data_IF_823644723144
#
_entry.id   IF_823644723144
#
_cell.length_a   1.000
_cell.length_b   1.000
_cell.length_c   1.000
_cell.angle_alpha   90.00
_cell.angle_beta   90.00
_cell.angle_gamma   90.00
#
_symmetry.space_group_name_H-M   'P 1'
#
loop_
_entity.id
_entity.type
_entity.pdbx_description
1 polymer ?
#
# COMPACT_ATOMS: atom_id res chain seq x y z
N UNK A 1 0.49 20.10 9.98
CA UNK A 1 0.02 18.76 10.88
C UNK A 1 -0.14 17.41 9.91
N UNK A 2 0.68 16.40 10.73
CA UNK A 2 0.43 14.89 10.06
C UNK A 2 -0.05 14.10 10.50
N UNK A 3 -0.93 13.30 9.69
CA UNK A 3 -2.14 12.30 10.72
C UNK A 3 -2.55 11.20 9.84
N UNK A 4 -2.19 9.66 10.28
CA UNK A 4 -2.78 8.98 9.95
C UNK A 4 -4.43 9.31 9.38
N UNK A 5 -5.29 8.45 7.91
CA UNK A 5 -6.40 8.97 7.32
C UNK A 5 -7.56 8.65 8.53
N UNK A 6 -7.33 7.40 9.41
CA UNK A 6 -8.45 7.12 10.12
C UNK A 6 -8.73 8.16 10.89
N UNK A 7 -7.30 8.78 11.43
CA UNK A 7 -7.62 9.86 12.75
C UNK A 7 -7.72 11.38 11.86
N UNK A 8 -7.51 11.51 10.92
CA UNK A 8 -8.16 12.69 10.13
C UNK A 8 -9.56 12.33 9.84
N UNK A 9 -9.86 11.70 9.56
CA UNK A 9 -11.73 11.37 9.90
C UNK A 9 -12.23 11.72 10.92
N UNK A 10 -11.35 10.64 11.61
CA UNK A 10 -12.17 10.85 13.19
C UNK A 10 -12.19 11.81 13.54
N UNK A 11 -11.35 12.72 13.75
CA UNK A 11 -11.25 14.05 14.60
C UNK A 11 -11.67 15.52 13.56
N UNK A 12 -11.39 15.54 12.26
CA UNK A 12 -11.72 16.80 11.37
C UNK A 12 -12.96 16.31 10.87
N UNK A 13 -13.55 15.13 10.60
CA UNK A 13 -15.31 14.27 9.73
C UNK A 13 -16.51 13.97 10.78
N UNK A 14 -16.02 13.07 11.95
CA UNK A 14 -17.13 12.99 13.10
C UNK A 14 -16.92 13.15 14.13
N UNK A 15 -15.92 13.38 14.91
CA UNK A 15 -16.20 13.89 16.42
C UNK A 15 -16.57 14.93 16.72
N UNK A 16 -16.27 16.25 15.82
CA UNK A 16 -17.35 17.21 15.97
C UNK A 16 -18.60 17.87 15.90
N UNK A 17 -18.86 16.72 14.32
CA UNK A 17 -20.66 16.54 14.00
C UNK A 17 -21.34 15.36 14.25
N UNK A 18 -20.92 14.14 15.30
CA UNK A 18 -21.34 13.14 15.93
C UNK A 18 -22.74 13.57 16.19
N UNK A 19 -22.89 14.69 16.49
CA UNK A 19 -24.53 14.61 17.55
C UNK A 19 -25.61 14.84 16.12
N UNK A 20 -24.90 15.05 14.53
CA UNK A 20 -25.71 15.51 13.64
C UNK A 20 -25.76 14.54 13.00
N UNK A 21 -25.09 13.28 13.33
CA UNK A 21 -25.27 11.99 12.39
C UNK A 21 -27.19 11.17 12.63
N UNK A 22 -27.75 11.91 13.30
CA UNK A 22 -28.67 11.61 13.53
C UNK A 22 -28.81 9.85 14.81
N UNK A 23 -27.98 9.59 15.75
CA UNK A 23 -27.92 8.75 16.77
C UNK A 23 -27.89 9.32 18.19
N UNK A 24 -29.00 10.41 18.30
CA UNK A 24 -29.23 11.09 19.63
C UNK A 24 -27.55 12.05 20.32
N UNK A 25 -27.47 11.64 21.56
CA UNK A 25 -26.63 11.77 22.62
C UNK A 25 -25.78 10.65 22.20
N UNK A 26 -25.28 9.57 21.49
CA UNK A 26 -24.50 8.92 21.49
C UNK A 26 -23.27 9.32 20.89
N UNK A 27 -22.14 9.15 21.40
CA UNK A 27 -20.28 9.45 21.61
C UNK A 27 -19.99 8.08 20.71
N UNK A 28 -18.86 8.33 20.05
CA UNK A 28 -18.36 7.37 19.80
C UNK A 28 -16.49 7.39 20.52
N UNK A 29 -16.07 6.43 21.24
CA UNK A 29 -15.11 6.13 21.81
C UNK A 29 -14.28 5.64 21.32
N UNK A 30 -13.82 5.68 19.89
CA UNK A 30 -12.92 5.47 19.04
C UNK A 30 -12.89 4.76 18.06
N UNK A 31 -11.80 4.00 17.59
CA UNK A 31 -11.70 3.69 15.92
C UNK A 31 -11.39 1.93 16.09
N UNK A 32 -12.01 0.99 15.84
CA UNK A 32 -12.19 -0.34 15.99
C UNK A 32 -11.40 -0.96 14.41
N UNK A 33 -9.96 -0.87 14.81
CA UNK A 33 -8.81 -1.41 13.38
C UNK A 33 -9.19 -2.99 12.87
N UNK A 34 -9.90 -3.80 14.10
CA UNK A 34 -10.02 -5.12 13.35
C UNK A 34 -10.55 -4.99 12.30
N UNK A 35 -10.02 -6.24 11.37
CA UNK A 35 -11.34 -6.48 10.39
C UNK A 35 -12.54 -6.72 10.55
N UNK A 36 -13.68 -6.08 10.14
CA UNK A 36 -15.20 -6.08 10.53
C UNK A 36 -15.53 -7.62 10.16
N UNK A 37 -16.19 -8.49 10.85
CA UNK A 37 -16.68 -9.21 10.24
C UNK A 37 -17.71 -8.77 9.47
N UNK A 38 -18.91 -10.18 9.08
CA UNK A 38 -20.16 -9.99 8.37
C UNK A 38 -21.08 -9.06 9.01
N UNK A 39 -20.99 -8.22 8.72
CA UNK A 39 -22.16 -6.96 8.99
C UNK A 39 -23.19 -6.84 8.83
N UNK A 40 -24.32 -7.58 9.00
CA UNK A 40 -25.70 -7.75 8.48
C UNK A 40 -26.67 -6.48 9.08
N UNK A 41 -26.17 -5.31 9.91
CA UNK A 41 -27.10 -4.14 10.53
C UNK A 41 -27.55 -3.44 9.07
N UNK A 42 -28.76 -2.69 9.49
CA UNK A 42 -28.84 -1.91 7.82
C UNK A 42 -27.87 -0.54 7.77
N UNK A 43 -27.31 -0.04 6.77
CA UNK A 43 -27.40 1.21 6.77
C UNK A 43 -27.52 2.24 6.92
N UNK A 44 -27.40 3.28 7.64
CA UNK A 44 -27.58 4.37 8.58
C UNK A 44 -27.76 4.10 10.01
N UNK A 45 -28.03 3.00 10.69
CA UNK A 45 -28.01 2.54 11.85
C UNK A 45 -26.64 2.71 12.43
N UNK A 46 -27.08 3.12 13.66
CA UNK A 46 -25.88 3.00 14.71
C UNK A 46 -24.77 1.65 14.75
N UNK A 47 -25.28 0.65 14.70
CA UNK A 47 -24.65 -0.70 14.66
C UNK A 47 -24.40 -0.57 13.41
N UNK A 48 -24.67 -0.30 12.08
CA UNK A 48 -24.05 -0.20 11.15
C UNK A 48 -22.74 0.15 10.74
N UNK A 49 -22.24 1.48 11.73
CA UNK A 49 -21.08 1.90 11.75
C UNK A 49 -19.83 1.86 12.84
N UNK A 50 -20.70 1.03 14.02
CA UNK A 50 -19.87 0.69 15.37
C UNK A 50 -19.95 -1.03 15.81
N UNK A 51 -19.24 -1.23 16.86
CA UNK A 51 -19.32 -2.24 17.50
C UNK A 51 -20.12 -1.87 18.76
N UNK A 52 -20.44 -2.88 19.69
CA UNK A 52 -20.84 -2.48 20.84
C UNK A 52 -20.21 -1.72 21.64
N UNK A 53 -19.42 -1.53 21.96
CA UNK A 53 -18.47 -0.50 22.62
C UNK A 53 -18.37 1.14 22.01
N UNK A 54 -19.11 1.05 21.29
CA UNK A 54 -19.00 2.27 19.98
C UNK A 54 -17.80 2.69 19.63
N UNK A 55 -17.07 1.51 19.33
CA UNK A 55 -15.84 1.66 18.56
C UNK A 55 -16.29 1.70 16.88
N UNK A 56 -15.49 2.95 16.60
CA UNK A 56 -16.11 2.78 14.38
C UNK A 56 -15.20 1.64 13.64
N UNK A 57 -16.42 0.63 13.49
CA UNK A 57 -15.00 0.44 12.07
C UNK A 57 -14.54 0.97 10.91
N UNK A 58 -13.18 0.52 10.96
CA UNK A 58 -12.44 1.29 10.53
C UNK A 58 -12.26 1.74 8.74
N UNK A 59 -13.17 0.44 8.43
CA UNK A 59 -13.89 0.14 7.36
C UNK A 59 -14.66 1.24 7.07
N UNK A 60 -16.31 1.93 8.01
CA UNK A 60 -16.98 2.53 8.00
C UNK A 60 -16.79 4.28 8.48
N UNK A 61 -15.69 4.55 8.48
CA UNK A 61 -15.60 5.69 9.24
C UNK A 61 -15.55 6.62 8.23
N UNK A 62 -14.94 6.76 6.90
CA UNK A 62 -15.42 7.69 5.86
C UNK A 62 -16.90 7.93 5.20
N UNK A 63 -17.69 6.37 5.41
CA UNK A 63 -19.10 6.34 5.27
C UNK A 63 -19.56 7.11 6.53
N UNK A 64 -19.33 7.40 7.79
CA UNK A 64 -19.80 8.17 8.93
C UNK A 64 -19.56 9.58 8.73
N UNK A 65 -18.29 9.87 8.15
CA UNK A 65 -17.80 11.42 8.26
C UNK A 65 -18.82 11.73 6.73
N UNK A 66 -19.20 11.25 5.67
CA UNK A 66 -19.94 11.51 4.99
C UNK A 66 -21.24 11.79 5.27
N UNK A 67 -21.67 10.79 5.94
CA UNK A 67 -23.04 10.79 6.95
C UNK A 67 -23.09 12.04 8.12
N UNK A 68 -22.13 11.94 8.45
CA UNK A 68 -21.91 13.57 9.32
C UNK A 68 -22.12 15.22 8.66
N UNK A 69 -21.08 14.99 7.40
CA UNK A 69 -21.71 16.10 6.33
C UNK A 69 -22.50 16.39 5.74
N UNK A 70 -23.64 15.49 5.31
CA UNK A 70 -24.74 15.62 4.71
C UNK A 70 -26.19 15.71 5.77
N UNK A 71 -26.09 15.26 7.25
CA UNK A 71 -26.48 15.54 8.08
C UNK A 71 -26.35 17.12 8.86
N UNK A 72 -25.32 17.54 8.61
CA UNK A 72 -24.86 19.15 8.67
C UNK A 72 -24.63 19.86 7.87
N UNK A 73 -25.28 19.47 6.69
CA UNK A 73 -25.23 20.23 5.77
C UNK A 73 -24.00 21.03 4.94
N UNK A 74 -23.01 20.04 5.37
CA UNK A 74 -21.87 20.47 4.44
C UNK A 74 -20.80 21.19 5.53
N UNK A 75 -21.40 21.17 6.72
CA UNK A 75 -20.20 21.75 7.57
C UNK A 75 -18.91 20.86 8.06
N UNK A 76 -18.90 19.61 7.92
CA UNK A 76 -17.54 18.80 7.43
C UNK A 76 -16.60 19.24 6.90
N UNK A 77 -16.61 19.27 5.90
CA UNK A 77 -16.15 19.85 4.26
C UNK A 77 -15.91 20.96 4.56
N UNK A 78 -16.57 22.39 5.20
CA UNK A 78 -16.20 23.76 5.74
C UNK A 78 -15.41 23.86 6.57
N UNK A 79 -15.15 22.83 7.33
CA UNK A 79 -14.48 23.09 8.56
C UNK A 79 -12.90 22.70 8.25
N UNK A 80 -12.53 21.70 7.11
CA UNK A 80 -11.48 20.95 6.80
C UNK A 80 -10.97 22.65 6.08
N UNK A 81 -11.82 23.18 4.68
CA UNK A 81 -11.45 24.59 4.33
C UNK A 81 -10.91 25.34 5.25
N UNK A 82 -11.42 25.58 6.45
CA UNK A 82 -11.09 27.04 7.81
C UNK A 82 -9.92 26.15 7.87
N UNK A 83 -9.93 25.09 8.71
CA UNK A 83 -8.83 24.71 9.27
C UNK A 83 -7.30 24.65 8.40
N UNK A 84 -7.35 24.24 6.51
CA UNK A 84 -6.03 23.73 6.07
C UNK A 84 -6.02 24.43 4.77
N UNK A 85 -5.41 24.92 4.64
CA UNK A 85 -5.18 25.66 2.81
C UNK A 85 -4.55 24.53 1.97
N UNK A 86 -4.49 23.78 2.06
CA UNK A 86 -4.26 22.25 1.53
C UNK A 86 -4.31 20.91 2.45
N UNK A 87 -4.58 19.71 1.37
CA UNK A 87 -4.87 18.49 2.19
C UNK A 87 -3.89 17.93 1.13
N UNK A 88 -2.89 17.11 1.98
CA UNK A 88 -1.74 16.56 0.96
C UNK A 88 -2.16 14.93 1.98
N UNK A 89 -2.18 13.64 0.48
CA UNK A 89 -2.32 12.65 0.54
C UNK A 89 -1.64 11.82 0.22
N UNK A 90 -1.42 11.17 1.14
CA UNK A 90 0.20 10.16 0.46
C UNK A 90 -0.85 8.71 0.57
N UNK A 91 -0.06 7.61 -0.18
CA UNK A 91 -0.69 6.14 -0.36
C UNK A 91 -2.08 5.89 -0.66
N UNK A 92 -2.18 6.98 -2.05
CA UNK A 92 -3.75 7.45 -1.86
C UNK A 92 -4.55 5.99 -3.02
N UNK A 93 -3.20 4.78 -3.50
CA UNK A 93 -3.49 3.55 -3.94
C UNK A 93 -4.31 2.39 -2.74
N UNK A 94 -3.92 3.01 -1.57
CA UNK A 94 -5.10 1.83 -0.41
C UNK A 94 -5.83 2.38 -0.62
N UNK A 95 -6.22 4.02 -0.84
CA UNK A 95 -8.17 3.91 -0.33
C UNK A 95 -8.88 3.38 -1.14
N UNK A 96 -10.00 3.13 -0.61
CA UNK A 96 -11.07 2.17 -1.46
C UNK A 96 -12.42 3.22 -0.51
N UNK A 97 -13.55 2.49 -1.60
CA UNK A 97 -14.74 2.68 -1.14
C UNK A 97 -15.28 4.14 -1.33
N UNK A 98 -15.84 4.36 0.31
CA UNK A 98 -15.91 5.79 0.62
C UNK A 98 -15.12 6.87 0.65
N UNK A 99 -13.73 6.09 0.95
CA UNK A 99 -12.75 6.92 1.22
C UNK A 99 -12.40 8.00 -0.26
N UNK A 100 -12.97 7.40 -1.32
CA UNK A 100 -13.04 8.11 -2.88
C UNK A 100 -14.56 9.41 -2.30
N UNK A 101 -15.48 8.94 -2.19
CA UNK A 101 -16.45 9.66 -2.11
C UNK A 101 -16.09 11.46 -1.04
N UNK A 102 -15.68 10.64 -0.03
CA UNK A 102 -14.97 11.70 0.90
C UNK A 102 -13.99 12.77 0.17
N UNK A 103 -12.80 12.14 -0.86
CA UNK A 103 -11.98 12.90 -1.29
C UNK A 103 -13.04 13.67 -2.12
N UNK A 104 -13.90 13.17 -3.02
CA UNK A 104 -14.42 13.77 -4.15
C UNK A 104 -15.10 15.11 -3.64
N UNK A 105 -15.68 14.67 -2.33
CA UNK A 105 -16.20 15.88 -1.64
C UNK A 105 -15.55 17.04 -1.79
N UNK A 106 -14.29 16.64 -0.95
CA UNK A 106 -13.22 18.16 -0.80
C UNK A 106 -13.05 18.54 -1.92
N UNK A 107 -12.73 18.01 -3.13
CA UNK A 107 -12.21 18.27 -4.36
C UNK A 107 -13.61 19.42 -5.10
N UNK A 108 -15.07 18.59 -5.16
CA UNK A 108 -16.32 19.64 -5.14
C UNK A 108 -16.14 21.03 -4.32
N UNK A 109 -15.78 20.75 -3.50
CA UNK A 109 -15.93 22.50 -2.84
C UNK A 109 -14.46 23.06 -2.71
N UNK A 110 -13.73 22.90 -3.95
CA UNK A 110 -12.70 23.76 -4.13
C UNK A 110 -11.47 23.89 -2.93
N UNK A 111 -11.23 22.40 -2.74
CA UNK A 111 -10.40 22.07 -1.26
C UNK A 111 -8.98 22.07 -2.43
N UNK A 112 -7.89 22.64 -2.39
CA UNK A 112 -6.89 22.06 -3.03
C UNK A 112 -6.32 20.81 -2.00
N UNK A 113 -6.67 19.88 -2.63
CA UNK A 113 -5.92 18.64 -2.76
C UNK A 113 -4.84 18.14 -3.53
N UNK A 114 -3.78 17.59 -2.54
CA UNK A 114 -2.52 16.54 -3.90
C UNK A 114 -2.68 15.26 -3.29
N UNK A 115 -2.32 14.85 -3.85
CA UNK A 115 -2.38 13.29 -3.86
C UNK A 115 -1.40 12.22 -4.79
N UNK A 116 -0.87 11.80 -3.84
CA UNK A 116 0.31 10.82 -4.52
C UNK A 116 0.51 9.36 -4.04
N UNK A 117 0.97 8.69 -4.85
CA UNK A 117 0.65 7.27 -5.14
C UNK A 117 1.21 6.60 -5.93
N UNK A 118 1.84 5.09 -6.34
CA UNK A 118 2.02 4.37 -7.11
C UNK A 118 1.32 2.97 -6.80
N UNK A 119 0.22 2.72 -8.38
CA UNK A 119 -0.65 1.51 -7.88
C UNK A 119 0.24 -0.02 -7.92
N UNK A 120 1.30 -0.02 -8.75
CA UNK A 120 1.97 -1.46 -8.09
C UNK A 120 2.20 -1.32 -6.87
N UNK A 121 2.36 -0.66 -5.61
CA UNK A 121 2.62 -0.92 -4.34
C UNK A 121 0.77 -0.98 -3.63
N UNK A 122 0.01 -1.38 -4.40
CA UNK A 122 -1.17 -1.91 -3.69
C UNK A 122 -1.16 -2.92 -2.84
N UNK A 123 -0.89 -2.99 -1.58
CA UNK A 123 -1.08 -4.44 -1.29
C UNK A 123 -2.03 -4.64 -0.22
N UNK A 124 -2.53 -3.21 0.76
CA UNK A 124 -3.42 -3.22 1.55
C UNK A 124 -4.62 -2.50 0.67
N UNK A 125 -6.07 -2.30 1.41
CA UNK A 125 -6.65 -1.19 1.08
C UNK A 125 -7.48 -1.02 2.18
N UNK A 126 -7.83 0.44 2.07
CA UNK A 126 -8.68 0.80 3.73
C UNK A 126 -9.95 -0.25 3.75
N UNK A 127 -10.90 -0.69 2.94
CA UNK A 127 -12.23 -1.15 3.08
C UNK A 127 -12.06 -2.01 2.10
N UNK A 128 -12.24 -3.44 2.79
CA UNK A 128 -13.19 -4.70 1.74
C UNK A 128 -14.44 -4.71 1.71
N UNK A 129 -15.17 -3.43 1.40
CA UNK A 129 -16.65 -3.18 1.17
C UNK A 129 -16.98 -3.27 -0.65
N UNK A 130 -18.13 -3.74 -0.72
CA UNK A 130 -18.83 -4.07 -2.37
C UNK A 130 -18.46 -2.32 -3.04
N UNK A 131 -18.32 -1.08 -2.32
CA UNK A 131 -18.66 -0.03 -2.93
C UNK A 131 -17.25 0.50 -3.77
N UNK A 132 -17.46 0.82 -5.09
CA UNK A 132 -16.02 0.89 -5.66
C UNK A 132 -14.58 -0.11 -5.89
N UNK A 133 -15.42 -1.14 -5.61
CA UNK A 133 -14.58 -2.18 -5.50
C UNK A 133 -14.19 -2.66 -7.03
N UNK A 134 -12.79 -2.65 -7.00
CA UNK A 134 -11.70 -2.92 -7.78
C UNK A 134 -11.36 -1.74 -9.19
N UNK A 135 -11.65 -0.34 -8.37
CA UNK A 135 -11.79 0.79 -9.00
C UNK A 135 -10.53 1.31 -8.41
N UNK A 136 -9.63 1.75 -9.34
CA UNK A 136 -8.37 2.96 -9.04
C UNK A 136 -9.16 4.67 -8.82
N UNK A 137 -7.94 5.35 -8.37
CA UNK A 137 -8.50 6.59 -8.03
C UNK A 137 -8.71 7.21 -9.48
N UNK A 138 -7.94 7.09 -10.32
CA UNK A 138 -8.05 7.86 -11.34
C UNK A 138 -9.73 7.06 -12.35
N UNK A 139 -10.13 5.67 -12.67
CA UNK A 139 -11.17 5.54 -12.63
C UNK A 139 -12.50 5.69 -12.05
N UNK A 140 -12.51 6.06 -10.52
CA UNK A 140 -13.17 7.01 -9.85
C UNK A 140 -14.16 8.20 -9.99
N UNK A 141 -12.57 8.66 -10.44
CA UNK A 141 -12.57 10.51 -10.97
C UNK A 141 -13.05 10.36 -12.18
N UNK A 142 -13.20 9.46 -13.55
CA UNK A 142 -13.68 9.65 -14.91
C UNK A 142 -14.72 9.08 -14.26
N UNK A 143 -15.43 8.11 -13.63
CA UNK A 143 -16.85 7.52 -13.95
C UNK A 143 -17.13 8.30 -13.04
N UNK A 144 -17.11 9.12 -12.00
CA UNK A 144 -17.97 10.07 -11.67
C UNK A 144 -17.77 11.93 -11.93
N UNK A 145 -17.10 11.69 -13.20
CA UNK A 145 -16.79 13.45 -14.11
C UNK A 145 -16.38 14.78 -13.26
N UNK A 146 -15.32 13.72 -12.33
CA UNK A 146 -14.25 14.56 -11.49
C UNK A 146 -13.26 15.14 -12.72
N UNK A 147 -12.96 15.03 -13.69
CA UNK A 147 -11.90 15.05 -14.69
C UNK A 147 -11.43 16.66 -14.40
N UNK A 148 -12.60 17.53 -14.43
CA UNK A 148 -12.55 18.69 -14.53
C UNK A 148 -11.86 19.48 -13.25
N UNK A 149 -11.61 18.48 -12.07
CA UNK A 149 -11.64 19.23 -11.03
C UNK A 149 -9.84 18.46 -10.44
N UNK A 150 -9.26 17.76 -11.57
CA UNK A 150 -8.02 17.22 -10.82
C UNK A 150 -6.97 17.64 -12.23
N UNK A 151 -5.51 17.22 -11.89
CA UNK A 151 -4.89 17.55 -13.07
C UNK A 151 -3.94 16.10 -12.69
N UNK A 152 -3.44 15.27 -13.60
CA UNK A 152 -3.19 14.19 -13.15
C UNK A 152 -1.29 14.33 -13.86
N UNK A 153 -0.49 14.16 -13.14
CA UNK A 153 0.57 13.77 -12.98
C UNK A 153 1.40 12.72 -13.42
N UNK A 154 2.15 11.98 -14.45
CA UNK A 154 2.87 10.69 -14.22
C UNK A 154 4.24 10.96 -14.50
N UNK A 155 4.60 12.17 -14.80
CA UNK A 155 5.96 12.23 -15.35
C UNK A 155 6.87 12.48 -13.36
N UNK A 156 6.55 13.42 -13.09
CA UNK A 156 7.54 14.59 -12.10
C UNK A 156 7.64 13.36 -11.44
N UNK A 157 7.15 12.45 -10.63
CA UNK A 157 7.53 11.32 -9.48
C UNK A 157 8.01 10.07 -10.00
N UNK A 158 8.64 9.92 -11.53
CA UNK A 158 8.96 8.76 -12.06
C UNK A 158 10.06 8.24 -11.35
N UNK A 159 10.94 8.84 -10.53
CA UNK A 159 12.41 8.37 -10.41
C UNK A 159 12.39 8.15 -8.90
N UNK A 160 13.43 6.97 -8.38
CA UNK A 160 13.40 6.49 -7.12
C UNK A 160 14.91 7.28 -6.46
N UNK A 161 14.91 7.46 -5.63
CA UNK A 161 16.39 7.65 -4.64
C UNK A 161 16.84 6.37 -3.63
N UNK A 162 15.71 5.74 -3.36
CA UNK A 162 15.86 4.23 -3.01
C UNK A 162 16.92 3.01 -3.35
N UNK A 163 16.22 2.87 -4.56
CA UNK A 163 16.86 1.47 -5.03
C UNK A 163 18.20 2.20 -6.11
N UNK A 164 18.83 1.42 -6.12
CA UNK A 164 20.29 1.19 -7.32
C UNK A 164 19.30 0.42 -8.65
N UNK A 165 20.45 1.26 -9.40
CA UNK A 165 19.45 0.94 -11.00
C UNK A 165 19.44 -0.78 -11.50
N UNK A 166 20.27 -1.71 -10.90
CA UNK A 166 19.90 -3.16 -11.21
C UNK A 166 18.71 -3.62 -10.36
N UNK A 167 18.83 -3.26 -9.02
CA UNK A 167 16.98 -3.60 -8.47
C UNK A 167 15.77 -2.91 -8.60
N UNK A 168 16.09 -1.66 -9.24
CA UNK A 168 14.28 -1.23 -10.09
C UNK A 168 14.59 -1.65 -11.47
N UNK A 169 15.25 -1.76 -12.28
CA UNK A 169 15.65 -2.49 -13.38
C UNK A 169 14.39 -3.68 -13.50
N UNK A 170 14.89 -4.63 -12.29
CA UNK A 170 14.43 -5.68 -11.87
C UNK A 170 13.02 -5.69 -11.95
N UNK A 171 12.76 -4.46 -10.96
CA UNK A 171 11.47 -4.45 -10.11
C UNK A 171 10.40 -3.90 -11.40
N UNK A 172 10.60 -3.19 -12.33
CA UNK A 172 10.11 -2.63 -13.37
C UNK A 172 9.47 -3.99 -14.80
N UNK A 173 10.15 -4.98 -14.38
CA UNK A 173 10.04 -6.29 -14.86
C UNK A 173 8.30 -7.21 -14.78
N UNK A 174 8.44 -6.60 -13.16
CA UNK A 174 6.80 -6.83 -12.58
C UNK A 174 5.55 -6.07 -12.98
N UNK A 175 6.05 -5.09 -13.53
CA UNK A 175 5.10 -4.37 -14.08
C UNK A 175 4.89 -3.89 -15.75
N UNK A 176 5.29 -4.33 -16.75
CA UNK A 176 6.16 -4.22 -17.88
C UNK A 176 4.67 -3.17 -18.79
N UNK A 177 3.34 -3.34 -18.11
CA UNK A 177 2.28 -2.23 -18.19
C UNK A 177 2.67 -0.67 -18.13
N UNK A 178 3.24 -0.48 -17.31
CA UNK A 178 3.38 0.74 -16.25
C UNK A 178 4.81 1.66 -16.97
N UNK A 179 4.96 2.49 -17.30
CA UNK A 179 6.67 3.45 -17.38
C UNK A 179 7.41 3.05 -16.87
N UNK A 180 8.53 2.56 -16.83
CA UNK A 180 9.35 2.10 -16.18
C UNK A 180 10.21 3.49 -15.12
N UNK A 181 10.45 3.02 -13.87
CA UNK A 181 11.07 4.05 -12.99
C UNK A 181 12.57 4.14 -13.05
N UNK A 182 12.83 5.31 -12.77
CA UNK A 182 14.52 5.81 -12.82
C UNK A 182 14.96 5.50 -11.91
N UNK A 183 16.65 4.79 -11.36
CA UNK A 183 17.46 5.14 -10.78
C UNK A 183 17.66 6.53 -10.24
N UNK A 184 17.21 7.21 -9.73
CA UNK A 184 18.21 8.87 -9.22
C UNK A 184 18.44 9.07 -7.84
N UNK A 185 19.57 7.19 -7.56
CA UNK A 185 20.15 6.61 -6.82
C UNK A 185 21.50 7.18 -6.64
N UNK A 186 22.22 8.04 -6.18
CA UNK A 186 23.61 7.95 -6.19
C UNK A 186 24.44 7.01 -6.26
N UNK A 187 25.14 7.03 -7.14
CA UNK A 187 26.70 5.45 -7.34
C UNK A 187 26.87 4.93 -5.43
N UNK A 188 26.99 4.17 -5.74
CA UNK A 188 27.64 3.53 -4.40
C UNK A 188 28.46 2.78 -4.74
N UNK A 189 29.82 3.01 -3.61
CA UNK A 189 30.79 2.06 -3.38
C UNK A 189 30.37 0.00 -3.32
N UNK A 190 28.92 0.23 -2.93
CA UNK A 190 28.30 -1.01 -2.61
C UNK A 190 28.62 -2.50 -3.89
N UNK A 191 29.37 -3.13 -3.37
CA UNK A 191 29.99 -4.36 -4.35
C UNK A 191 29.40 -5.43 -4.36
N UNK A 192 28.08 -5.56 -3.56
CA UNK A 192 26.99 -6.64 -3.87
C UNK A 192 25.63 -6.04 -3.82
N UNK A 193 25.47 -5.75 -5.17
CA UNK A 193 24.56 -4.43 -6.09
C UNK A 193 23.64 -5.42 -7.06
N UNK A 194 22.26 -5.03 -7.00
CA UNK A 194 21.34 -5.56 -8.15
C UNK A 194 20.72 -6.86 -7.59
N UNK A 195 20.27 -7.75 -8.89
CA UNK A 195 19.28 -9.13 -8.17
C UNK A 195 20.26 -10.23 -8.62
N UNK A 196 19.88 -11.22 -7.55
CA UNK A 196 20.73 -12.54 -7.24
C UNK A 196 19.40 -13.83 -6.74
N UNK A 197 19.93 -14.80 -7.44
CA UNK A 197 19.29 -16.34 -7.04
C UNK A 197 20.22 -16.37 -6.22
N UNK A 198 19.84 -17.20 -4.87
CA UNK A 198 20.38 -17.82 -3.74
C UNK A 198 20.09 -18.86 -3.66
N UNK A 199 20.66 -20.28 -3.83
CA UNK A 199 20.65 -21.77 -3.94
C UNK A 199 20.20 -21.82 -2.28
N UNK A 200 19.44 -22.29 -1.80
CA UNK A 200 18.36 -22.62 -0.51
C UNK A 200 19.42 -23.10 0.31
N UNK A 201 20.45 -24.19 0.19
CA UNK A 201 21.29 -24.66 1.21
C UNK A 201 22.39 -23.63 0.82
N UNK A 202 22.81 -22.22 0.41
CA UNK A 202 23.50 -21.25 0.55
C UNK A 202 22.76 -20.29 1.94
N UNK A 203 21.28 -20.48 1.51
CA UNK A 203 20.42 -18.41 2.13
C UNK A 203 21.26 -18.45 3.40
N UNK A 204 21.52 -19.79 4.62
CA UNK A 204 22.42 -19.46 5.52
C UNK A 204 23.77 -18.29 5.69
N UNK A 205 24.52 -18.87 4.83
CA UNK A 205 25.77 -18.56 4.51
C UNK A 205 25.64 -16.88 3.87
N UNK A 206 24.45 -16.87 3.00
CA UNK A 206 24.19 -15.07 2.21
C UNK A 206 23.75 -14.54 3.93
N UNK A 207 22.94 -14.81 4.62
CA UNK A 207 22.70 -13.97 6.22
C UNK A 207 23.90 -13.84 6.55
N UNK A 208 24.62 -14.69 6.65
CA UNK A 208 26.66 -14.78 7.67
C UNK A 208 27.08 -13.54 6.40
N UNK A 209 27.18 -13.35 5.42
CA UNK A 209 27.98 -12.50 4.78
C UNK A 209 27.18 -11.01 4.47
N UNK A 210 25.74 -10.79 4.58
CA UNK A 210 24.90 -9.40 4.07
C UNK A 210 24.04 -9.47 5.82
N UNK A 211 23.43 -9.80 6.63
CA UNK A 211 22.83 -9.27 7.25
C UNK A 211 21.46 -9.35 6.76
N UNK A 212 20.87 -9.53 5.29
CA UNK A 212 19.74 -9.44 4.96
C UNK A 212 18.41 -8.82 6.06
N UNK A 213 17.84 -8.01 5.74
CA UNK A 213 16.33 -8.48 6.11
C UNK A 213 15.52 -9.42 5.05
N UNK A 214 14.97 -10.80 5.84
CA UNK A 214 14.35 -11.91 5.26
C UNK A 214 12.96 -11.31 5.19
N UNK A 215 12.17 -11.27 3.98
CA UNK A 215 10.74 -11.15 3.88
C UNK A 215 10.37 -12.02 3.43
N UNK A 216 9.40 -12.65 4.15
CA UNK A 216 8.58 -13.92 4.06
C UNK A 216 6.68 -13.83 3.65
N UNK A 217 6.12 -14.60 2.97
CA UNK A 217 4.65 -13.97 3.26
C UNK A 217 3.88 -14.27 4.65
N UNK A 218 4.53 -15.37 5.01
CA UNK A 218 3.99 -15.70 6.91
C UNK A 218 4.68 -16.02 7.85
N UNK A 219 4.88 -16.48 9.06
CA UNK A 219 5.54 -16.64 9.98
C UNK A 219 5.72 -17.93 9.88
N UNK A 220 5.13 -18.96 9.70
CA UNK A 220 4.93 -20.21 9.57
C UNK A 220 5.93 -20.76 8.15
N UNK A 221 6.75 -19.57 7.49
CA UNK A 221 7.66 -19.76 6.57
C UNK A 221 8.81 -20.01 7.19
N UNK A 222 9.06 -21.05 7.26
CA UNK A 222 10.96 -21.06 7.51
C UNK A 222 12.02 -20.81 6.67
N UNK A 223 12.70 -20.21 7.07
CA UNK A 223 13.82 -19.15 6.72
C UNK A 223 15.02 -19.36 7.21
N UNK A 224 16.27 -18.65 6.69
CA UNK A 224 17.20 -18.88 7.23
C UNK A 224 17.45 -18.09 8.75
N UNK A 225 18.43 -17.76 9.50
CA UNK A 225 18.99 -17.21 10.64
C UNK A 225 19.00 -15.58 10.26
N UNK A 226 18.39 -14.77 10.61
CA UNK A 226 19.12 -13.34 10.44
C UNK A 226 18.59 -12.48 11.44
N UNK A 227 19.02 -11.19 11.28
CA UNK A 227 18.67 -10.54 12.60
C UNK A 227 17.42 -9.28 12.14
N UNK A 228 17.03 -9.43 11.54
CA UNK A 228 15.80 -9.10 11.01
C UNK A 228 14.44 -9.53 9.79
N UNK A 229 13.65 -10.44 10.22
CA UNK A 229 12.92 -11.32 9.26
C UNK A 229 10.94 -11.02 9.49
N UNK A 230 10.82 -9.86 8.54
CA UNK A 230 9.68 -9.23 8.48
C UNK A 230 8.72 -9.92 7.35
N UNK A 231 6.90 -10.28 7.27
CA UNK A 231 6.40 -10.20 6.49
C UNK A 231 6.17 -9.65 5.51
N UNK A 232 5.97 -9.90 4.12
CA UNK A 232 5.74 -8.70 2.92
C UNK A 232 5.13 -7.23 3.13
N UNK A 233 3.62 -7.88 3.84
CA UNK A 233 2.60 -6.74 4.23
C UNK A 233 3.30 -5.36 4.92
N UNK A 234 4.52 -5.92 6.30
CA UNK A 234 4.81 -5.25 7.22
C UNK A 234 6.18 -4.37 6.73
N UNK A 235 6.71 -4.66 5.27
CA UNK A 235 7.85 -4.41 4.73
C UNK A 235 7.45 -2.97 4.28
N UNK A 236 6.28 -2.96 3.50
CA UNK A 236 5.83 -1.51 2.95
C UNK A 236 6.52 0.00 4.12
N UNK A 237 6.47 0.62 3.56
CA UNK A 237 7.25 2.04 3.89
C UNK A 237 8.24 1.87 4.51
N UNK A 238 9.13 1.09 4.42
CA UNK A 238 10.22 0.64 5.11
C UNK A 238 11.64 0.99 4.20
N UNK A 239 12.83 0.89 4.28
CA UNK A 239 13.95 0.69 3.49
C UNK A 239 14.83 0.11 4.21
N UNK A 240 15.84 -1.20 3.23
CA UNK A 240 16.58 -1.97 3.92
C UNK A 240 18.09 -1.81 2.44
N UNK A 241 19.37 -1.83 3.07
CA UNK A 241 20.31 -2.14 2.38
C UNK A 241 20.22 -3.31 1.61
N UNK A 242 19.70 -4.31 2.23
CA UNK A 242 19.82 -5.89 1.18
C UNK A 242 18.92 -6.37 1.89
N UNK A 243 18.09 -7.00 0.69
CA UNK A 243 16.34 -7.46 0.98
C UNK A 243 17.10 -9.16 1.11
N UNK A 244 16.56 -10.28 1.57
CA UNK A 244 16.31 -11.90 0.72
C UNK A 244 15.05 -12.20 1.06
N UNK A 245 14.57 -12.15 -0.18
CA UNK A 245 13.43 -12.46 -0.13
C UNK A 245 13.04 -14.49 -0.69
N UNK A 246 11.95 -14.46 0.39
CA UNK A 246 11.16 -16.24 0.37
C UNK A 246 10.06 -16.16 -0.01
N UNK A 247 10.23 -16.36 -1.89
CA UNK A 247 9.43 -16.52 -2.56
C UNK A 247 7.99 -17.58 -2.46
N UNK A 248 6.89 -17.15 -2.94
CA UNK A 248 6.02 -18.10 -2.54
C UNK A 248 6.20 -18.84 -4.24
N UNK A 249 5.22 -19.88 -3.92
CA UNK A 249 4.59 -20.58 -5.41
C UNK A 249 4.79 -20.09 -7.13
N UNK A 250 3.74 -18.92 -6.97
CA UNK A 250 3.52 -17.81 -8.28
C UNK A 250 4.99 -16.87 -8.49
N UNK A 251 5.57 -16.33 -7.47
CA UNK A 251 6.74 -15.67 -7.56
C UNK A 251 7.44 -16.24 -8.07
N UNK A 252 8.21 -17.84 -7.37
CA UNK A 252 9.13 -18.70 -7.73
C UNK A 252 8.69 -19.15 -9.41
N UNK A 253 7.67 -19.21 -9.56
CA UNK A 253 7.46 -19.78 -11.04
C UNK A 253 7.71 -18.06 -12.06
N UNK A 254 6.91 -17.35 -11.72
CA UNK A 254 7.52 -15.65 -11.88
C UNK A 254 8.94 -15.62 -12.26
N UNK A 255 10.08 -15.90 -11.23
CA UNK A 255 11.40 -15.97 -11.38
C UNK A 255 11.80 -16.73 -12.74
N UNK A 256 11.36 -17.51 -12.87
CA UNK A 256 12.04 -18.81 -13.96
C UNK A 256 11.59 -18.35 -15.61
N UNK A 257 9.97 -18.42 -15.20
CA UNK A 257 9.31 -17.26 -16.33
C UNK A 257 8.50 -16.04 -16.30
N UNK A 258 9.95 -15.16 -16.72
CA UNK A 258 8.78 -13.43 -16.38
C UNK A 258 7.22 -13.39 -17.14
N UNK A 259 7.30 -14.20 -18.18
CA UNK A 259 5.84 -14.17 -18.86
C UNK A 259 4.77 -14.66 -18.02
N UNK A 260 4.93 -15.51 -17.16
CA UNK A 260 4.28 -16.21 -16.49
C UNK A 260 3.24 -14.75 -15.21
N UNK A 261 1.67 -14.47 -16.02
CA UNK A 261 0.76 -13.75 -14.98
C UNK A 261 0.81 -14.23 -13.50
N UNK A 262 0.74 -12.93 -12.96
CA UNK A 262 1.03 -12.74 -10.89
C UNK A 262 -0.68 -12.44 -11.09
N UNK A 263 -0.96 -13.38 -10.05
CA UNK A 263 -2.65 -12.63 -9.55
C UNK A 263 -1.85 -11.04 -9.00
N UNK A 264 -2.89 -9.85 -8.92
CA UNK A 264 -2.59 -8.97 -8.62
C UNK A 264 -2.32 -8.82 -7.44
N UNK A 265 -2.17 -8.83 -6.15
CA UNK A 265 -2.03 -9.12 -5.31
C UNK A 265 -0.53 -9.53 -4.94
N UNK A 266 -0.42 -10.48 -5.38
CA UNK A 266 1.30 -11.59 -5.47
C UNK A 266 2.37 -10.19 -6.10
N UNK A 267 1.86 -9.68 -7.36
CA UNK A 267 2.48 -9.06 -8.22
C UNK A 267 2.86 -7.90 -7.57
N UNK A 268 2.03 -7.11 -6.87
CA UNK A 268 1.63 -5.60 -5.67
C UNK A 268 3.38 -6.54 -4.52
N UNK A 269 2.49 -7.01 -3.82
CA UNK A 269 4.22 -7.68 -2.78
C UNK A 269 5.21 -8.13 -3.30
N UNK A 270 5.51 -8.91 -4.75
CA UNK A 270 6.60 -9.00 -5.42
C UNK A 270 7.12 -7.74 -5.31
N UNK A 271 6.68 -6.61 -5.84
CA UNK A 271 7.28 -5.36 -6.33
C UNK A 271 7.21 -4.25 -5.09
N UNK A 272 6.63 -4.88 -4.34
CA UNK A 272 6.98 -4.08 -2.41
C UNK A 272 7.97 -4.28 -2.11
N UNK A 273 8.71 -6.28 -2.13
CA UNK A 273 9.29 -6.64 -1.36
C UNK A 273 10.81 -6.05 -2.05
N UNK A 274 11.12 -5.98 -3.61
CA UNK A 274 11.95 -6.13 -4.40
C UNK A 274 12.17 -4.23 -4.06
N UNK A 275 11.80 -3.61 -4.03
CA UNK A 275 11.58 -1.88 -3.87
C UNK A 275 11.61 -1.31 -2.37
N UNK A 276 11.77 -2.53 -1.69
CA UNK A 276 12.25 -2.16 -0.21
C UNK A 276 14.20 -2.09 0.02
N UNK A 277 14.64 -2.57 -1.32
CA UNK A 277 16.01 -2.88 -1.14
C UNK A 277 16.80 -1.18 -1.41
N UNK A 278 17.68 -1.10 -0.90
CA UNK A 278 18.54 -0.05 -1.78
C UNK A 278 19.70 -0.49 -2.69
N UNK A 279 20.24 -1.40 -2.07
CA UNK A 279 21.31 -2.33 -2.89
C UNK A 279 21.02 -3.39 -3.50
N UNK A 280 20.77 -4.68 -3.15
CA UNK A 280 20.51 -6.07 -3.59
C UNK A 280 19.23 -6.48 -3.04
N UNK A 281 19.04 -7.27 -3.54
CA UNK A 281 17.57 -8.17 -3.29
C UNK A 281 18.41 -9.78 -3.97
N UNK A 282 18.21 -10.63 -2.67
CA UNK A 282 18.28 -12.04 -3.02
C UNK A 282 17.03 -12.86 -3.36
N UNK A 283 16.97 -13.65 -4.25
CA UNK A 283 15.82 -14.49 -3.96
C UNK A 283 16.12 -16.26 -3.78
N UNK A 284 15.64 -16.57 -2.55
CA UNK A 284 15.90 -17.91 -2.30
C UNK A 284 15.12 -19.03 -3.39
N UNK A 285 15.90 -19.84 -3.61
CA UNK A 285 15.88 -21.15 -4.78
C UNK A 285 15.97 -21.89 -4.43
N UNK A 286 15.10 -23.40 -4.47
CA UNK A 286 15.91 -24.55 -4.55
C UNK A 286 16.51 -25.11 -5.79
N UNK A 287 17.48 -25.46 -4.72
CA UNK A 287 18.52 -26.17 -5.65
C UNK A 287 18.38 -26.58 -6.68
N UNK A 288 17.48 -27.32 -7.07
CA UNK A 288 17.11 -28.49 -7.83
C UNK A 288 16.67 -27.17 -8.98
N UNK A 289 16.11 -26.31 -8.76
CA UNK A 289 15.47 -25.41 -9.81
C UNK A 289 16.62 -24.45 -10.36
N UNK A 290 17.65 -24.19 -9.81
CA UNK A 290 18.60 -22.87 -9.80
C UNK A 290 19.02 -23.34 -11.61
N UNK A 291 19.15 -24.16 -12.03
CA UNK A 291 19.22 -24.46 -13.60
C UNK A 291 18.33 -24.14 -14.35
N UNK A 292 17.16 -23.88 -14.10
CA UNK A 292 16.08 -23.70 -14.71
C UNK A 292 15.85 -21.71 -14.84
N UNK A 293 16.39 -21.30 -14.53
CA UNK A 293 16.73 -19.40 -13.93
C UNK A 293 16.90 -19.34 -15.09
N UNK A 294 16.38 -17.66 -15.81
CA UNK A 294 17.64 -17.19 -16.71
C UNK A 294 18.69 -16.65 -16.73
N UNK A 295 19.56 -16.97 -17.62
CA UNK A 295 20.80 -16.14 -17.59
C UNK A 295 20.98 -14.69 -16.76
N UNK A 296 19.92 -14.31 -17.11
CA UNK A 296 19.99 -13.08 -16.13
C UNK A 296 20.03 -12.34 -15.51
N UNK A 297 19.48 -13.81 -14.50
CA UNK A 297 19.47 -13.52 -12.55
C UNK A 297 20.38 -14.27 -12.27
N UNK A 298 21.74 -13.29 -11.69
CA UNK A 298 23.28 -14.07 -11.39
C UNK A 298 23.02 -14.91 -10.11
N UNK A 299 23.59 -16.20 -9.97
CA UNK A 299 23.60 -17.17 -9.04
C UNK A 299 24.37 -16.46 -7.75
N UNK A 300 24.10 -16.25 -6.94
CA UNK A 300 24.58 -16.04 -5.88
C UNK A 300 26.06 -17.28 -5.44
N UNK A 301 27.07 -16.96 -4.92
CA UNK A 301 28.31 -17.97 -4.44
C UNK A 301 29.38 -17.51 -4.01
N UNK A 302 29.63 -18.23 -2.56
CA UNK A 302 30.00 -17.96 -1.61
C UNK A 302 31.35 -17.61 -1.82
#
# INVERSE_FOLDING_TARGET
TVLPWFSFLLEHGVRPFQGAAGFGKERFSGVDLNPEGRNFNKKGTLRYYCNKSKEIYAAKLPALALKCNECSSGAVIERVRELFGVVLIDEIQDMAGYDYDFIAALLSADMPVVMCGDERQSTYRTNAGNKNKGLSLEQYIEKNKLTSLCEIDRATLNGTHRCSKGVIEFANMVYPMFPPTESLCAASNETHNGVWAIPESLAQKYCEFLDPVILRHSVATQTANASSVCNFGKAKGRTYDHVLIYPVADMASWLQDASTDLKPQTRSKLYVAITRARFSVGFVVADNKINELPDTLRVWKP
#
